data_IF_986062278119
#
_entry.id   IF_986062278119
#
_cell.length_a   1.000
_cell.length_b   1.000
_cell.length_c   1.000
_cell.angle_alpha   90.00
_cell.angle_beta   90.00
_cell.angle_gamma   90.00
#
_symmetry.space_group_name_H-M   'P 1'
#
loop_
_entity.id
_entity.type
_entity.pdbx_description
1 polymer ?
#
# COMPACT_ATOMS: atom_id res chain seq x y z
N UNK A 1 -8.78 -3.12 14.84
CA UNK A 1 -7.73 -2.26 14.96
C UNK A 1 -6.46 -2.90 16.24
N UNK A 2 -5.62 -2.75 15.47
CA UNK A 2 -3.87 -2.98 15.73
C UNK A 2 -3.48 -2.42 16.81
N UNK A 3 -3.40 -1.17 16.25
CA UNK A 3 -2.38 0.40 16.91
C UNK A 3 -3.22 1.50 16.99
N UNK A 4 -3.12 2.72 17.66
CA UNK A 4 -3.84 3.67 18.32
C UNK A 4 -2.80 5.09 17.84
N UNK A 5 -1.68 4.35 17.23
CA UNK A 5 -0.39 5.69 17.47
C UNK A 5 0.71 4.61 17.01
N UNK A 6 1.62 4.51 15.26
CA UNK A 6 0.05 4.79 14.45
C UNK A 6 -1.07 4.22 14.12
N UNK A 7 -1.89 4.82 13.84
CA UNK A 7 -3.36 4.16 13.52
C UNK A 7 -2.95 3.06 12.51
N UNK A 8 -3.51 1.74 12.51
CA UNK A 8 -3.26 0.88 12.46
C UNK A 8 -4.34 -0.22 12.45
N UNK A 9 -4.75 -0.68 11.27
CA UNK A 9 -5.93 -1.63 11.24
C UNK A 9 -6.16 -2.62 9.85
N UNK A 10 -6.79 -3.46 9.54
CA UNK A 10 -7.04 -4.52 8.88
C UNK A 10 -8.66 -4.64 8.32
N UNK A 11 -8.73 -4.53 7.16
CA UNK A 11 -10.25 -4.44 6.61
C UNK A 11 -10.40 -5.76 5.94
N UNK A 12 -11.09 -7.01 6.89
CA UNK A 12 -11.41 -8.11 6.36
C UNK A 12 -12.53 -7.88 4.33
N UNK A 13 -11.90 -9.25 3.78
CA UNK A 13 -12.92 -9.08 2.67
C UNK A 13 -13.31 -7.98 1.65
N UNK A 14 -12.22 -6.91 1.82
CA UNK A 14 -12.25 -6.07 1.16
C UNK A 14 -12.67 -6.19 -0.82
N UNK A 15 -11.06 -6.77 -0.93
CA UNK A 15 -10.82 -7.04 -2.52
C UNK A 15 -11.56 -8.50 -2.83
N UNK A 16 -12.66 -8.35 -3.86
CA UNK A 16 -13.34 -9.53 -4.44
C UNK A 16 -11.73 -10.43 -4.75
N UNK A 17 -12.29 -12.05 -4.81
CA UNK A 17 -10.76 -12.79 -5.59
C UNK A 17 -11.14 -11.99 -7.53
N UNK A 18 -12.04 -11.43 -8.02
CA UNK A 18 -11.98 -10.60 -9.35
C UNK A 18 -11.04 -9.88 -9.53
N UNK A 19 -11.26 -8.84 -8.53
CA UNK A 19 -10.11 -7.51 -8.24
C UNK A 19 -8.92 -7.87 -8.10
N UNK A 20 -8.32 -9.53 -7.02
CA UNK A 20 -7.20 -9.96 -7.21
C UNK A 20 -7.01 -10.07 -8.17
N UNK A 21 -7.73 -10.85 -9.10
CA UNK A 21 -7.13 -11.62 -10.44
C UNK A 21 -6.61 -10.71 -11.43
N UNK A 22 -7.53 -9.50 -11.11
CA UNK A 22 -7.62 -8.10 -12.19
C UNK A 22 -6.14 -7.34 -12.14
N UNK A 23 -5.84 -6.84 -10.56
CA UNK A 23 -4.50 -6.51 -10.77
C UNK A 23 -3.15 -6.95 -10.98
N UNK A 24 -3.39 -8.16 -11.35
CA UNK A 24 -2.61 -9.58 -11.66
C UNK A 24 -2.23 -9.31 -12.92
N UNK A 25 -3.32 -9.49 -13.53
CA UNK A 25 -3.37 -10.05 -14.95
C UNK A 25 -3.14 -8.20 -15.83
N UNK A 26 -3.08 -7.15 -15.33
CA UNK A 26 -3.14 -5.88 -15.71
C UNK A 26 -1.61 -5.63 -15.74
N UNK A 27 -1.07 -5.93 -14.25
CA UNK A 27 0.43 -5.89 -14.12
C UNK A 27 0.98 -6.66 -15.25
N UNK A 28 0.61 -8.24 -15.75
CA UNK A 28 1.16 -8.65 -15.80
C UNK A 28 1.05 -8.25 -17.99
N UNK A 29 0.46 -7.81 -18.43
CA UNK A 29 -0.17 -6.80 -19.59
C UNK A 29 0.84 -5.82 -19.52
N UNK A 30 1.29 -4.89 -18.67
CA UNK A 30 2.00 -3.41 -19.05
C UNK A 30 2.77 -3.67 -18.48
N UNK A 31 3.68 -4.84 -18.43
CA UNK A 31 5.04 -4.92 -17.87
C UNK A 31 5.86 -4.41 -17.20
N UNK A 32 7.15 -4.73 -16.55
CA UNK A 32 7.57 -4.07 -15.71
C UNK A 32 8.56 -2.71 -15.86
N UNK A 33 8.04 -1.68 -14.66
CA UNK A 33 8.92 -0.57 -14.84
C UNK A 33 10.44 -0.61 -14.20
N UNK A 34 10.14 -1.53 -13.03
CA UNK A 34 11.46 -1.86 -12.68
C UNK A 34 11.39 -3.37 -11.51
N UNK A 35 12.55 -3.92 -11.37
CA UNK A 35 12.65 -5.30 -11.16
C UNK A 35 11.12 -5.47 -10.06
N UNK A 36 10.58 -6.80 -10.28
CA UNK A 36 9.13 -7.03 -9.56
C UNK A 36 8.18 -5.92 -9.39
N UNK A 37 8.45 -4.67 -10.09
CA UNK A 37 7.84 -3.25 -9.62
C UNK A 37 6.80 -3.16 -10.92
N UNK A 38 5.27 -3.00 -10.68
CA UNK A 38 4.01 -2.76 -12.06
C UNK A 38 3.44 -1.35 -11.28
N UNK A 39 3.58 -0.61 -11.91
CA UNK A 39 2.30 1.08 -11.83
C UNK A 39 1.36 0.78 -12.26
N UNK A 40 0.02 0.70 -11.77
CA UNK A 40 -1.30 0.01 -12.72
C UNK A 40 -2.18 1.68 -12.49
N UNK A 41 -2.82 1.93 -13.19
CA UNK A 41 -3.68 3.49 -13.45
C UNK A 41 -5.04 2.80 -12.52
N UNK A 42 -5.39 3.86 -11.84
CA UNK A 42 -6.45 3.88 -11.30
C UNK A 42 -7.99 3.25 -11.94
N UNK A 43 -8.07 3.57 -12.79
CA UNK A 43 -8.93 3.58 -14.57
C UNK A 43 -8.34 2.72 -15.28
N UNK A 44 -7.41 1.43 -15.05
CA UNK A 44 -7.02 0.47 -15.87
C UNK A 44 -8.03 -0.40 -16.15
N UNK A 45 -9.08 -0.13 -15.66
CA UNK A 45 -10.45 -1.38 -15.60
C UNK A 45 -11.10 -0.59 -15.30
N UNK A 46 -12.42 -1.02 -15.29
CA UNK A 46 -13.97 -0.50 -15.03
C UNK A 46 -14.10 -1.33 -13.87
N UNK A 47 -13.19 -2.58 -13.54
CA UNK A 47 -13.44 -3.11 -11.84
C UNK A 47 -12.27 -2.54 -10.98
N UNK A 48 -11.29 -2.31 -11.60
CA UNK A 48 -10.37 -1.25 -10.82
C UNK A 48 -10.55 0.16 -10.46
N UNK A 49 -11.38 0.97 -10.88
CA UNK A 49 -11.89 2.21 -10.99
C UNK A 49 -13.16 2.42 -9.91
N UNK A 50 -14.20 1.11 -9.66
CA UNK A 50 -15.03 1.09 -8.92
C UNK A 50 -14.27 0.45 -7.51
N UNK A 51 -12.94 -0.72 -7.52
CA UNK A 51 -12.39 -0.60 -6.38
C UNK A 51 -11.15 0.66 -5.74
N UNK A 52 -11.08 1.49 -6.51
CA UNK A 52 -10.09 2.73 -6.40
C UNK A 52 -11.37 4.03 -5.62
N UNK A 53 -13.07 3.92 -5.94
CA UNK A 53 -13.84 4.29 -5.16
C UNK A 53 -13.87 3.88 -3.89
N UNK A 54 -13.96 2.57 -3.76
CA UNK A 54 -14.30 2.12 -2.79
C UNK A 54 -13.26 2.12 -1.43
N UNK A 55 -11.92 2.41 -2.00
CA UNK A 55 -10.91 2.31 -1.40
C UNK A 55 -10.60 4.24 -1.13
N UNK A 56 -11.21 4.92 -1.56
CA UNK A 56 -11.02 6.33 -1.26
C UNK A 56 -12.01 6.67 -0.21
N UNK A 57 -13.31 5.72 0.15
CA UNK A 57 -14.31 5.82 0.51
C UNK A 57 -13.80 5.52 1.64
N UNK A 58 -13.12 4.41 1.98
CA UNK A 58 -12.26 3.75 3.59
C UNK A 58 -11.71 4.48 4.12
N UNK A 59 -10.93 5.29 2.96
CA UNK A 59 -9.83 6.15 3.90
C UNK A 59 -10.57 7.95 3.72
N UNK A 60 -11.48 8.00 3.77
CA UNK A 60 -12.12 9.09 3.17
C UNK A 60 -10.99 10.46 2.18
N UNK A 61 -10.07 10.28 1.79
CA UNK A 61 -9.46 10.63 0.84
C UNK A 61 -9.88 10.44 -0.63
N UNK A 62 -9.88 11.60 -1.32
CA UNK A 62 -10.34 11.41 -2.67
C UNK A 62 -9.00 10.77 -3.52
N UNK A 63 -9.02 9.62 -4.25
CA UNK A 63 -8.69 9.09 -5.33
C UNK A 63 -7.44 9.65 -6.27
N UNK A 64 -7.71 11.23 -5.89
CA UNK A 64 -7.34 11.88 -7.06
C UNK A 64 -5.89 12.97 -6.52
N UNK A 65 -5.86 12.12 -5.01
CA UNK A 65 -4.57 12.05 -4.07
C UNK A 65 -4.34 11.15 -3.81
N UNK A 66 -4.05 9.54 -4.60
CA UNK A 66 -3.44 8.68 -4.24
C UNK A 66 -2.21 8.46 -5.75
N UNK A 67 -1.62 7.83 -5.25
CA UNK A 67 0.36 7.26 -5.99
C UNK A 67 -0.93 6.53 -6.85
N UNK A 68 0.01 5.97 -7.98
CA UNK A 68 -0.66 5.08 -9.03
C UNK A 68 -0.60 3.59 -8.22
N UNK A 69 -1.55 2.50 -8.07
CA UNK A 69 -1.41 1.36 -7.62
C UNK A 69 0.03 0.96 -7.91
N UNK A 70 1.26 0.52 -6.71
CA UNK A 70 2.14 -0.70 -6.83
C UNK A 70 1.72 -2.13 -6.50
N UNK A 71 2.19 -2.62 -7.39
CA UNK A 71 1.72 -4.38 -7.88
C UNK A 71 3.16 -4.97 -8.01
N UNK A 72 3.36 -5.54 -6.40
CA UNK A 72 4.92 -6.16 -7.00
C UNK A 72 5.37 -7.53 -6.68
N UNK A 73 5.88 -8.20 -7.13
CA UNK A 73 6.05 -9.99 -6.96
C UNK A 73 6.76 -9.90 -5.35
N UNK A 74 6.65 -10.91 -4.89
CA UNK A 74 7.80 -11.58 -4.20
C UNK A 74 7.90 -12.95 -4.36
N UNK A 75 9.60 -13.56 -4.48
CA UNK A 75 9.85 -14.62 -4.68
C UNK A 75 10.33 -15.31 -3.11
N UNK A 76 9.77 -16.30 -3.20
CA UNK A 76 10.50 -17.42 -2.14
C UNK A 76 11.18 -17.02 -0.72
N UNK A 77 10.92 -16.73 0.47
CA UNK A 77 11.37 -16.03 1.85
C UNK A 77 11.90 -14.39 1.70
N UNK A 78 11.18 -13.93 0.24
CA UNK A 78 12.13 -12.51 0.30
C UNK A 78 11.39 -11.45 1.61
N UNK A 79 12.34 -10.70 2.28
CA UNK A 79 11.83 -10.10 3.40
C UNK A 79 12.36 -8.64 2.81
N UNK A 80 11.34 -7.49 2.38
CA UNK A 80 12.00 -5.98 2.54
C UNK A 80 13.12 -5.60 3.54
N UNK A 81 13.90 -4.59 2.74
CA UNK A 81 14.27 -3.70 3.79
C UNK A 81 13.42 -3.05 4.81
N UNK A 82 13.45 -2.59 6.06
CA UNK A 82 12.78 -1.43 6.77
C UNK A 82 12.22 -0.34 5.87
N UNK A 83 10.94 -0.34 5.87
CA UNK A 83 10.72 0.97 4.78
C UNK A 83 9.61 1.95 6.07
N UNK A 84 9.78 2.97 5.77
CA UNK A 84 8.47 4.16 5.57
C UNK A 84 8.27 4.92 4.81
N UNK A 85 6.94 5.40 4.52
CA UNK A 85 6.25 5.33 3.36
C UNK A 85 6.61 7.24 3.31
N UNK A 86 5.89 7.93 4.51
CA UNK A 86 5.98 9.38 5.05
C UNK A 86 7.49 9.49 4.05
N UNK A 87 7.28 10.80 3.66
CA UNK A 87 8.36 11.40 3.11
C UNK A 87 9.43 12.43 4.30
N UNK A 88 10.69 12.42 4.54
CA UNK A 88 11.63 13.32 5.38
C UNK A 88 11.39 14.57 4.47
N UNK A 89 10.92 15.34 5.73
CA UNK A 89 11.33 16.74 5.01
C UNK A 89 11.86 17.86 4.53
N UNK A 90 13.18 17.08 5.67
CA UNK A 90 14.84 17.55 5.38
C UNK A 90 15.43 17.00 4.02
N UNK A 91 15.29 16.06 3.26
CA UNK A 91 16.05 15.24 2.47
C UNK A 91 15.09 14.90 1.03
N UNK A 92 13.94 15.22 1.60
CA UNK A 92 12.64 14.47 0.22
C UNK A 92 11.43 16.02 0.22
N UNK A 93 12.06 17.37 0.52
CA UNK A 93 11.34 18.39 0.16
C UNK A 93 10.89 18.60 -0.85
N UNK A 94 11.25 18.70 -1.99
CA UNK A 94 11.01 18.29 -3.34
C UNK A 94 9.68 17.36 -3.95
N UNK A 95 9.65 16.16 -3.33
CA UNK A 95 8.80 15.39 -3.73
C UNK A 95 7.78 15.56 -2.81
N UNK A 96 7.63 16.68 -1.85
CA UNK A 96 6.76 17.30 -0.88
C UNK A 96 5.66 18.44 -1.78
N UNK A 97 6.24 19.16 -2.64
CA UNK A 97 5.99 20.38 -3.30
C UNK A 97 4.70 19.89 -3.80
N UNK A 98 3.81 21.63 -3.66
CA UNK A 98 2.12 21.67 -4.17
C UNK A 98 2.05 20.57 -5.20
N UNK A 99 2.85 20.36 -6.09
CA UNK A 99 2.27 19.53 -7.66
C UNK A 99 2.48 18.26 -7.65
N UNK A 100 3.37 17.70 -6.64
CA UNK A 100 3.45 16.68 -6.15
C UNK A 100 2.88 15.92 -5.12
N UNK A 101 1.59 16.30 -4.60
CA UNK A 101 0.58 16.17 -3.84
C UNK A 101 0.82 16.26 -2.41
N UNK A 102 2.23 16.64 -1.67
CA UNK A 102 2.70 17.12 -0.53
C UNK A 102 3.39 15.65 0.12
N UNK A 103 2.79 15.30 1.60
CA UNK A 103 3.09 14.06 2.44
C UNK A 103 2.09 12.92 1.88
N UNK A 104 2.64 11.89 2.28
CA UNK A 104 2.43 10.40 2.09
C UNK A 104 1.57 10.37 3.67
N UNK A 105 0.57 10.30 3.54
CA UNK A 105 -0.37 10.41 4.66
C UNK A 105 -0.86 8.99 4.93
N UNK A 106 -1.30 8.11 4.35
CA UNK A 106 -1.94 6.98 4.49
C UNK A 106 -1.11 5.91 3.06
N UNK A 107 -0.61 5.33 3.78
CA UNK A 107 -0.29 3.72 3.00
C UNK A 107 -1.40 2.36 3.05
N UNK A 108 -2.03 2.11 2.09
CA UNK A 108 -2.99 0.78 1.99
C UNK A 108 -1.86 -0.53 1.42
N UNK A 109 -2.07 -1.79 2.11
CA UNK A 109 -1.38 -2.53 1.75
C UNK A 109 -2.29 -4.03 1.38
N UNK A 110 -2.31 -4.85 0.31
CA UNK A 110 -3.17 -5.94 0.61
C UNK A 110 -2.02 -6.91 -0.20
N UNK A 111 -2.81 -8.49 -0.16
CA UNK A 111 -2.40 -9.87 -0.62
C UNK A 111 -3.24 -9.89 -1.54
N UNK A 112 -2.96 -10.41 -3.04
CA UNK A 112 -3.67 -10.37 -3.80
C UNK A 112 -3.77 -11.76 -4.44
N UNK A 113 -2.82 -12.99 -4.17
CA UNK A 113 -2.99 -14.39 -4.36
C UNK A 113 -3.22 -14.97 -3.50
N UNK A 114 -3.91 -16.37 -3.91
CA UNK A 114 -4.81 -17.06 -3.33
C UNK A 114 -4.23 -17.81 -2.36
N UNK A 115 -3.13 -18.28 -2.45
CA UNK A 115 -2.08 -19.05 -1.59
C UNK A 115 -1.45 -17.76 -0.30
N UNK A 116 -1.31 -16.69 -0.68
CA UNK A 116 -0.23 -15.64 -0.13
C UNK A 116 -0.93 -15.38 1.21
N UNK A 117 0.32 -15.31 2.02
CA UNK A 117 0.30 -14.68 3.01
C UNK A 117 1.42 -13.60 3.47
N UNK A 118 0.54 -12.58 3.44
CA UNK A 118 2.19 -11.37 3.67
C UNK A 118 2.34 -11.33 5.06
N UNK A 119 3.23 -11.36 5.82
CA UNK A 119 3.77 -10.61 7.00
C UNK A 119 3.97 -9.15 7.07
N UNK A 120 3.48 -8.46 7.60
CA UNK A 120 3.96 -6.93 8.07
C UNK A 120 4.34 -6.86 9.13
N UNK A 121 5.36 -6.38 9.56
CA UNK A 121 6.17 -6.61 10.22
C UNK A 121 6.60 -5.06 10.92
N UNK A 122 5.88 -4.54 11.96
CA UNK A 122 6.34 -3.44 12.41
C UNK A 122 7.46 -3.07 13.94
N UNK A 123 8.32 -3.35 13.69
CA UNK A 123 9.48 -3.33 14.64
C UNK A 123 9.19 -2.87 16.04
N UNK A 124 9.12 -1.14 15.82
CA UNK A 124 9.14 -0.08 17.05
C UNK A 124 7.52 -0.23 17.79
N UNK A 125 6.69 -1.77 17.47
CA UNK A 125 5.50 -1.90 18.19
C UNK A 125 5.61 -3.42 18.46
N UNK A 126 6.61 -4.14 18.21
CA UNK A 126 6.16 -5.13 18.56
C UNK A 126 5.51 -6.26 17.82
N UNK A 127 5.06 -5.15 16.83
CA UNK A 127 3.12 -6.19 15.72
C UNK A 127 4.05 -6.59 14.80
N UNK A 128 3.16 -7.75 14.58
CA UNK A 128 3.03 -8.95 13.29
C UNK A 128 1.81 -9.08 12.65
N UNK A 129 1.51 -8.42 11.62
CA UNK A 129 0.43 -8.80 10.96
C UNK A 129 0.46 -9.85 9.77
N UNK A 130 -0.47 -10.65 9.68
CA UNK A 130 -0.35 -11.48 8.59
C UNK A 130 -2.00 -11.49 7.87
N UNK A 131 -1.51 -10.90 6.39
CA UNK A 131 -2.45 -10.91 5.53
C UNK A 131 -2.76 -11.80 4.24
N UNK A 132 -4.18 -12.04 4.66
CA UNK A 132 -4.91 -13.33 4.13
C UNK A 132 -5.06 -12.17 2.85
N UNK A 133 -5.54 -13.23 1.19
CA UNK A 133 -5.97 -12.49 0.42
C UNK A 133 -7.12 -11.90 0.18
N UNK A 134 -7.24 -10.47 -0.36
CA UNK A 134 -8.85 -9.96 -0.20
C UNK A 134 -8.84 -8.64 1.43
N UNK A 135 -7.64 -8.91 1.87
CA UNK A 135 -7.60 -8.16 3.10
C UNK A 135 -6.74 -6.87 2.36
N UNK A 136 -7.10 -6.13 3.54
CA UNK A 136 -6.64 -4.22 3.11
C UNK A 136 -5.69 -4.12 4.82
N UNK A 137 -4.54 -3.83 4.74
CA UNK A 137 -3.99 -2.69 5.91
C UNK A 137 -4.27 -1.99 5.78
N UNK A 138 -4.52 -0.78 6.41
CA UNK A 138 -4.49 0.49 6.33
C UNK A 138 -3.13 1.20 7.60
N UNK A 139 -2.34 1.32 7.25
CA UNK A 139 -1.65 1.94 8.10
C UNK A 139 -1.36 3.94 8.01
N UNK A 140 -1.19 4.79 8.91
CA UNK A 140 -1.17 5.86 9.01
C UNK A 140 0.31 6.16 9.07
N UNK A 141 0.78 7.24 7.87
CA UNK A 141 2.24 7.35 8.10
C UNK A 141 2.67 8.38 9.24
N UNK A 142 1.83 9.48 9.47
CA UNK A 142 2.18 10.17 9.84
C UNK A 142 1.43 10.66 11.16
N UNK A 143 2.08 11.31 12.14
CA UNK A 143 1.10 11.90 13.33
C UNK A 143 -0.19 12.19 13.20
N UNK A 144 -1.38 11.55 13.75
CA UNK A 144 -2.78 12.31 13.91
C UNK A 144 -2.71 13.90 14.15
N UNK A 145 -3.97 14.23 12.68
CA UNK A 145 -3.58 15.49 12.54
C UNK A 145 -2.57 16.17 12.19
N UNK A 146 -1.35 15.45 11.49
CA UNK A 146 -0.06 16.19 11.04
C UNK A 146 0.50 15.75 10.19
N UNK A 147 1.23 16.21 9.31
CA UNK A 147 2.12 15.71 8.55
C UNK A 147 3.67 15.46 8.65
N UNK A 148 3.38 15.32 9.89
CA UNK A 148 4.67 15.41 10.45
C UNK A 148 5.25 13.63 10.56
N UNK A 149 6.20 13.06 9.78
CA UNK A 149 6.31 11.52 10.25
C UNK A 149 5.89 10.95 11.46
N UNK A 150 5.83 9.68 11.80
CA UNK A 150 5.64 8.62 12.61
C UNK A 150 6.77 7.80 12.62
N UNK A 151 7.95 8.05 13.07
CA UNK A 151 8.74 7.22 13.05
C UNK A 151 8.35 5.17 13.00
N UNK A 152 7.29 5.02 14.29
CA UNK A 152 6.91 3.78 14.91
C UNK A 152 5.82 3.18 13.12
N UNK A 153 5.78 4.10 12.71
CA UNK A 153 5.10 3.38 10.93
C UNK A 153 6.29 2.33 10.05
N UNK A 154 7.25 2.34 10.52
CA UNK A 154 8.32 1.50 9.70
C UNK A 154 7.87 0.10 9.90
N UNK A 155 8.07 -0.60 8.63
CA UNK A 155 8.16 -1.69 8.72
C UNK A 155 8.40 -2.74 7.41
N UNK A 156 8.52 -4.01 7.58
CA UNK A 156 8.80 -4.61 6.93
C UNK A 156 7.70 -5.79 6.25
N UNK A 157 7.85 -6.58 5.21
CA UNK A 157 7.01 -7.38 4.29
C UNK A 157 7.63 -8.48 4.32
N UNK A 158 7.26 -9.55 4.73
CA UNK A 158 7.62 -11.09 4.16
C UNK A 158 6.92 -12.30 3.47
N UNK A 159 7.54 -12.20 2.13
CA UNK A 159 6.60 -13.63 1.35
C UNK A 159 6.55 -14.83 2.45
N UNK A 160 5.38 -15.23 2.93
CA UNK A 160 5.92 -16.94 3.30
C UNK A 160 5.28 -17.77 2.96
N UNK A 161 5.11 -18.01 1.33
CA UNK A 161 4.74 -18.54 0.59
C UNK A 161 6.12 -19.49 -0.29
N UNK A 162 6.40 -20.40 -0.90
CA UNK A 162 7.26 -21.04 -1.84
C UNK A 162 7.04 -21.20 -2.98
N UNK A 163 5.95 -19.77 -3.28
CA UNK A 163 5.57 -19.11 -4.84
C UNK A 163 5.56 -18.23 -4.97
N UNK A 164 5.42 -17.16 -6.30
CA UNK A 164 5.48 -15.66 -6.26
C UNK A 164 4.80 -15.66 -5.87
N UNK A 165 4.39 -14.91 -4.73
CA UNK A 165 3.66 -13.71 -3.83
C UNK A 165 3.29 -12.31 -4.79
N UNK A 166 1.88 -11.89 -4.85
CA UNK A 166 1.68 -10.61 -5.74
C UNK A 166 1.28 -9.92 -4.39
N UNK A 167 1.53 -8.45 -4.37
CA UNK A 167 1.44 -7.38 -3.22
C UNK A 167 0.61 -6.51 -3.78
N UNK A 168 -0.16 -5.52 -2.97
CA UNK A 168 -0.78 -4.20 -3.27
C UNK A 168 -0.46 -3.33 -2.41
N UNK A 169 -0.02 -2.32 -3.09
CA UNK A 169 0.47 -0.94 -2.19
C UNK A 169 -0.46 0.29 -3.19
N UNK A 170 -0.74 1.30 -2.01
CA UNK A 170 -1.62 2.16 -2.66
C UNK A 170 -1.16 3.26 -1.68
N UNK A 171 -0.87 4.39 -2.17
CA UNK A 171 -0.06 5.53 -1.12
C UNK A 171 -1.15 6.76 -1.62
N UNK A 172 -1.97 7.45 -0.47
CA UNK A 172 -2.36 8.44 -0.44
C UNK A 172 -1.85 9.80 0.17
N UNK A 173 -1.35 10.33 -0.75
CA UNK A 173 -1.17 12.02 -0.19
C UNK A 173 -1.96 12.94 0.01
N UNK A 174 -1.16 13.91 0.89
CA UNK A 174 -2.26 15.44 1.61
C UNK A 174 -3.00 16.10 0.81
N UNK A 175 -2.10 15.92 -0.78
CA UNK A 175 -2.93 17.20 -1.80
C UNK A 175 -3.38 15.64 -2.58
N UNK A 176 -4.22 16.63 -4.02
CA UNK A 176 -3.90 16.36 -5.07
C UNK A 176 -2.60 16.31 -5.60
N UNK A 177 -2.33 15.13 -6.66
CA UNK A 177 -1.04 15.01 -7.32
C UNK A 177 -1.83 15.80 -9.28
N UNK A 178 -0.72 16.59 -9.42
CA UNK A 178 -0.73 17.20 -10.69
C UNK A 178 0.03 16.29 -11.65
#
# INVERSE_FOLDING_TARGET
MYSADPIIYVVHDFLSKDECEEFINIAKKIGQEDINIYRVNHDASNLLHETSKRLSILVQTPIRNAEKYLVTTFNEQTITTETIDSLNPETQSKLMEKDSGGQRLLSLMGALSEKDRLEVTFSELDLNIKLQTGEILVLHNCYEGSISPNPKSKYTIRATNKTVSWYLKLIFRERLIK
#
